data_IF_213578981079
#
_entry.id   IF_213578981079
#
_cell.length_a   1.000
_cell.length_b   1.000
_cell.length_c   1.000
_cell.angle_alpha   90.00
_cell.angle_beta   90.00
_cell.angle_gamma   90.00
#
_symmetry.space_group_name_H-M   'P 1'
#
loop_
_entity.id
_entity.type
_entity.pdbx_description
1 polymer ?
#
# COMPACT_ATOMS: atom_id res chain seq x y z
N UNK A 1 -5.96 -15.05 1.01
CA UNK A 1 -6.39 -13.48 0.50
C UNK A 1 -6.47 -13.16 2.11
N UNK A 2 -5.45 -12.60 2.84
CA UNK A 2 -5.93 -11.63 4.15
C UNK A 2 -5.30 -10.16 4.24
N UNK A 3 -4.79 -10.21 2.97
CA UNK A 3 -3.96 -8.67 3.24
C UNK A 3 -4.73 -7.43 2.46
N UNK A 4 -5.57 -7.69 1.83
CA UNK A 4 -6.78 -6.90 1.11
C UNK A 4 -7.79 -6.40 2.28
N UNK A 5 -7.97 -7.30 2.88
CA UNK A 5 -8.90 -6.84 3.98
C UNK A 5 -8.14 -6.07 4.82
N UNK A 6 -6.78 -6.24 5.39
CA UNK A 6 -6.09 -5.41 6.05
C UNK A 6 -6.18 -4.13 5.45
N UNK A 7 -6.18 -3.50 4.21
CA UNK A 7 -6.05 -2.43 3.14
C UNK A 7 -7.40 -1.55 3.44
N UNK A 8 -8.43 -2.50 3.51
CA UNK A 8 -9.64 -2.07 3.66
C UNK A 8 -9.94 -1.23 5.22
N UNK A 9 -9.86 -2.58 5.93
CA UNK A 9 -9.75 -1.58 7.47
C UNK A 9 -8.98 -0.64 7.85
N UNK A 10 -7.35 -0.25 6.87
CA UNK A 10 -6.37 0.57 7.74
C UNK A 10 -7.47 1.90 6.74
N UNK A 11 -8.06 1.89 5.33
CA UNK A 11 -8.49 2.96 4.79
C UNK A 11 -10.23 3.77 5.86
N UNK A 12 -10.89 2.40 6.21
CA UNK A 12 -12.14 2.79 6.93
C UNK A 12 -11.84 3.32 8.36
N UNK A 13 -10.50 2.54 8.89
CA UNK A 13 -9.73 3.64 10.04
C UNK A 13 -9.54 5.04 9.58
N UNK A 14 -9.18 4.91 8.46
CA UNK A 14 -8.46 6.89 8.21
C UNK A 14 -6.92 6.64 8.14
N UNK A 15 -6.53 5.94 8.02
CA UNK A 15 -4.96 5.37 8.42
C UNK A 15 -4.29 5.52 7.00
N UNK A 16 -5.36 5.01 6.32
CA UNK A 16 -4.55 4.64 4.78
C UNK A 16 -5.98 5.64 4.09
N UNK A 17 -5.15 7.03 2.92
CA UNK A 17 -6.20 7.32 2.46
C UNK A 17 -5.93 7.48 0.69
N UNK A 18 -5.34 6.76 0.62
CA UNK A 18 -5.15 6.05 -1.20
C UNK A 18 -3.98 5.22 -1.07
N UNK A 19 -4.39 4.35 -2.51
CA UNK A 19 -4.17 3.19 -2.65
C UNK A 19 -3.92 2.76 -4.00
N UNK A 20 -2.71 2.95 -5.17
CA UNK A 20 -2.61 2.90 -6.37
C UNK A 20 -1.82 1.53 -6.36
N UNK A 21 -2.05 1.19 -7.30
CA UNK A 21 -1.46 -0.24 -7.99
C UNK A 21 -1.61 -0.08 -9.41
N UNK A 22 -0.39 -0.48 -10.44
CA UNK A 22 -0.18 0.12 -11.82
C UNK A 22 0.70 -1.08 -12.15
N UNK A 23 -0.08 -1.38 -13.50
CA UNK A 23 0.99 -2.34 -13.89
C UNK A 23 2.07 -1.45 -15.18
N UNK A 24 3.18 -1.75 -14.76
CA UNK A 24 4.26 -0.37 -15.58
C UNK A 24 4.51 -1.38 -16.94
N UNK A 25 5.15 -0.80 -18.07
CA UNK A 25 5.55 -0.72 -19.42
C UNK A 25 6.17 -2.37 -19.23
N UNK A 26 6.98 -2.96 -18.20
CA UNK A 26 7.23 -3.59 -18.32
C UNK A 26 6.78 -5.11 -18.24
N UNK A 27 5.28 -5.03 -17.82
CA UNK A 27 4.71 -6.24 -17.48
C UNK A 27 4.73 -5.87 -15.42
N UNK A 28 5.41 -5.73 -14.95
CA UNK A 28 5.66 -5.83 -13.44
C UNK A 28 4.90 -4.80 -12.68
N UNK A 29 4.31 -4.72 -11.58
CA UNK A 29 3.45 -4.18 -10.57
C UNK A 29 3.87 -3.13 -10.10
N UNK A 30 4.10 -1.95 -10.10
CA UNK A 30 3.70 -0.47 -9.24
C UNK A 30 3.13 -0.50 -8.39
N UNK A 31 3.58 0.08 -6.77
CA UNK A 31 2.58 0.20 -5.94
C UNK A 31 2.61 2.06 -5.07
N UNK A 32 1.59 2.67 -5.18
CA UNK A 32 2.12 3.71 -4.11
C UNK A 32 0.75 3.62 -3.08
N UNK A 33 0.99 4.49 -2.14
CA UNK A 33 -0.12 4.53 -1.20
C UNK A 33 0.19 6.02 -0.41
N UNK A 34 -1.38 6.80 0.06
CA UNK A 34 -0.70 7.88 1.08
C UNK A 34 -1.76 7.09 2.34
N UNK A 35 -1.02 8.10 3.52
CA UNK A 35 -1.28 7.82 4.98
C UNK A 35 -1.46 9.15 5.74
N UNK A 36 -2.12 9.23 6.26
CA UNK A 36 -3.19 10.43 7.14
C UNK A 36 -2.26 11.18 7.60
N UNK A 37 -1.15 10.95 8.47
CA UNK A 37 -0.35 11.54 9.10
C UNK A 37 1.11 11.93 8.11
N UNK A 38 1.38 11.30 6.78
CA UNK A 38 2.48 11.91 6.10
C UNK A 38 1.73 12.81 5.02
N UNK A 39 0.65 12.47 4.81
CA UNK A 39 -0.17 13.13 3.79
C UNK A 39 1.02 13.39 2.15
N UNK A 40 1.95 12.82 2.44
CA UNK A 40 2.81 12.53 1.18
C UNK A 40 2.26 11.19 0.81
N UNK A 41 2.61 10.75 -0.23
CA UNK A 41 2.65 9.50 -1.12
C UNK A 41 3.94 8.43 -1.21
N UNK A 42 3.41 7.70 -0.52
CA UNK A 42 4.86 6.76 -0.03
C UNK A 42 4.97 5.42 -1.13
N UNK A 43 5.93 5.73 -2.10
CA UNK A 43 6.02 5.00 -3.45
C UNK A 43 6.88 3.91 -3.09
N UNK A 44 6.43 2.60 -3.29
CA UNK A 44 7.48 1.34 -3.33
C UNK A 44 8.90 1.87 -4.49
N UNK A 45 9.70 1.77 -3.54
CA UNK A 45 11.33 1.25 -3.96
C UNK A 45 11.92 0.29 -5.08
N UNK A 46 10.43 -0.52 -5.58
CA UNK A 46 10.71 -1.93 -6.21
C UNK A 46 9.57 -2.63 -6.87
N UNK A 47 9.64 -2.88 -8.32
CA UNK A 47 8.04 -3.51 -8.69
C UNK A 47 7.90 -4.74 -8.28
N UNK A 48 7.19 -4.98 -8.10
CA UNK A 48 6.81 -6.54 -7.57
C UNK A 48 5.88 -7.10 -8.77
N UNK A 49 5.82 -8.49 -8.65
CA UNK A 49 5.66 -9.76 -9.85
C UNK A 49 4.11 -9.90 -9.85
N UNK A 50 3.20 -9.89 -8.48
CA UNK A 50 1.57 -9.53 -8.69
C UNK A 50 1.24 -8.84 -8.01
N UNK A 51 -0.15 -8.08 -8.35
CA UNK A 51 -1.14 -7.59 -7.40
C UNK A 51 -1.18 -7.44 -5.90
N UNK A 52 -1.11 -9.06 -5.84
CA UNK A 52 -1.37 -9.26 -4.57
C UNK A 52 -0.12 -9.07 -3.42
N UNK A 53 1.23 -9.48 -4.00
CA UNK A 53 2.81 -8.56 -3.73
C UNK A 53 2.63 -7.27 -3.25
N UNK A 54 2.40 -6.64 -4.13
CA UNK A 54 2.15 -5.23 -4.19
C UNK A 54 0.94 -4.55 -3.18
N UNK A 55 -0.22 -5.51 -2.94
CA UNK A 55 -1.09 -4.75 -1.62
C UNK A 55 -0.20 -5.63 -0.26
N UNK A 56 0.16 -7.00 -0.44
CA UNK A 56 0.65 -6.87 0.58
C UNK A 56 1.92 -6.54 1.65
N UNK A 57 3.09 -5.95 0.32
CA UNK A 57 3.68 -4.85 0.67
C UNK A 57 3.01 -3.19 1.37
N UNK A 58 2.10 -2.99 0.54
CA UNK A 58 1.11 -1.99 1.09
C UNK A 58 0.37 -1.84 2.77
N UNK A 59 -0.18 -3.04 3.07
CA UNK A 59 -0.42 -3.49 4.15
C UNK A 59 0.49 -3.41 5.15
N UNK A 60 1.45 -4.37 5.07
CA UNK A 60 2.38 -4.18 5.98
C UNK A 60 3.08 -3.01 6.26
N UNK A 61 3.66 -2.01 5.28
CA UNK A 61 4.29 -0.77 5.40
C UNK A 61 3.15 0.35 6.02
N UNK A 62 1.70 0.26 5.31
CA UNK A 62 0.87 0.74 6.31
C UNK A 62 0.78 0.76 8.14
N UNK A 63 0.75 -0.59 7.75
CA UNK A 63 0.50 -1.11 9.36
C UNK A 63 1.65 -0.57 10.49
N UNK A 64 2.94 -1.05 9.96
CA UNK A 64 4.36 -0.23 10.58
C UNK A 64 4.24 1.14 11.28
N UNK A 65 3.94 1.86 9.96
CA UNK A 65 3.91 3.41 9.71
C UNK A 65 2.97 3.60 10.93
N UNK A 66 1.53 3.13 11.09
CA UNK A 66 0.73 3.49 12.44
C UNK A 66 0.96 2.89 13.89
N UNK A 67 1.88 2.38 13.47
CA UNK A 67 2.58 1.41 15.17
C UNK A 67 3.35 2.39 15.43
N UNK A 68 4.11 3.49 14.66
CA UNK A 68 5.17 4.49 15.38
C UNK A 68 4.75 5.58 15.56
N UNK A 69 3.21 5.90 15.20
CA UNK A 69 2.83 7.22 15.75
C UNK A 69 2.04 6.87 16.71
#
# INVERSE_FOLDING_TARGET
MKNSEIINELMEAGKVLSVIVSRTPEGKIWADFTVHFTEEPIECSECFKSVDDALDWVAQTALNLSEKS
#
